data_IF_685740875584
#
_entry.id   IF_685740875584
#
_cell.length_a   1.000
_cell.length_b   1.000
_cell.length_c   1.000
_cell.angle_alpha   90.00
_cell.angle_beta   90.00
_cell.angle_gamma   90.00
#
_symmetry.space_group_name_H-M   'P 1'
#
loop_
_entity.id
_entity.type
_entity.pdbx_description
1 polymer ?
#
# COMPACT_ATOMS: atom_id res chain seq x y z
N UNK A 1 3.59 -13.88 -40.75
CA UNK A 1 2.15 -13.88 -40.53
C UNK A 1 1.98 -14.44 -39.31
N UNK A 2 2.11 -15.62 -39.39
CA UNK A 2 1.89 -16.71 -38.70
C UNK A 2 2.11 -16.57 -36.76
N UNK A 3 3.34 -16.30 -36.96
CA UNK A 3 4.09 -16.03 -35.37
C UNK A 3 3.26 -15.24 -35.10
N UNK A 4 2.97 -14.23 -35.18
CA UNK A 4 2.00 -13.15 -34.46
C UNK A 4 0.56 -13.22 -33.73
N UNK A 5 -0.04 -14.34 -34.91
CA UNK A 5 -1.52 -14.65 -33.89
C UNK A 5 -1.12 -16.07 -33.02
N UNK A 6 -0.13 -16.93 -32.81
CA UNK A 6 0.24 -18.24 -32.39
C UNK A 6 0.36 -17.41 -30.76
N UNK A 7 1.21 -16.31 -30.41
CA UNK A 7 1.45 -15.43 -29.65
C UNK A 7 0.31 -14.60 -28.97
N UNK A 8 -0.46 -14.29 -29.87
CA UNK A 8 -1.75 -13.58 -28.79
C UNK A 8 -2.54 -14.79 -28.63
N UNK A 9 -2.89 -15.83 -29.22
CA UNK A 9 -3.95 -16.94 -28.44
C UNK A 9 -3.24 -17.59 -27.13
N UNK A 10 -1.68 -17.88 -27.50
CA UNK A 10 -1.74 -18.19 -25.95
C UNK A 10 -1.59 -16.94 -24.48
N UNK A 11 -1.14 -15.71 -25.34
CA UNK A 11 -1.66 -14.98 -23.70
C UNK A 11 -3.11 -15.25 -23.36
N UNK A 12 -4.27 -14.80 -24.31
CA UNK A 12 -5.40 -15.26 -23.83
C UNK A 12 -5.74 -16.40 -23.76
N UNK A 13 -5.01 -17.50 -23.80
CA UNK A 13 -5.21 -18.75 -22.68
C UNK A 13 -4.71 -18.78 -21.41
N UNK A 14 -3.88 -17.69 -21.20
CA UNK A 14 -3.19 -17.71 -19.29
C UNK A 14 -4.09 -16.40 -18.88
N UNK A 15 -5.16 -15.82 -19.77
CA UNK A 15 -6.17 -14.91 -18.71
C UNK A 15 -6.90 -16.08 -17.54
N UNK A 16 -7.44 -17.18 -18.59
CA UNK A 16 -8.87 -17.67 -17.47
C UNK A 16 -7.98 -18.02 -16.28
N UNK A 17 -6.88 -18.87 -16.29
CA UNK A 17 -6.75 -18.92 -15.02
C UNK A 17 -6.23 -17.96 -13.58
N UNK A 18 -5.58 -17.07 -14.51
CA UNK A 18 -5.34 -16.30 -13.63
C UNK A 18 -6.23 -14.93 -13.55
N UNK A 19 -7.83 -14.74 -13.74
CA UNK A 19 -8.74 -14.23 -13.42
C UNK A 19 -9.78 -15.54 -12.40
N UNK A 20 -9.47 -16.40 -12.45
CA UNK A 20 -9.61 -17.80 -11.53
C UNK A 20 -8.92 -17.40 -10.07
N UNK A 21 -7.79 -17.02 -10.23
CA UNK A 21 -6.97 -17.07 -9.07
C UNK A 21 -7.42 -15.60 -8.63
N UNK A 22 -7.67 -14.33 -9.17
CA UNK A 22 -8.63 -13.20 -9.11
C UNK A 22 -9.19 -13.22 -7.97
N UNK A 23 -10.69 -13.71 -8.76
CA UNK A 23 -11.83 -13.87 -8.18
C UNK A 23 -11.90 -14.62 -6.88
N UNK A 24 -10.89 -15.36 -6.68
CA UNK A 24 -10.81 -16.34 -5.40
C UNK A 24 -10.34 -15.53 -4.57
N UNK A 25 -9.27 -14.90 -4.47
CA UNK A 25 -8.45 -14.30 -4.00
C UNK A 25 -8.84 -13.19 -3.49
N UNK A 26 -9.82 -12.20 -4.35
CA UNK A 26 -10.85 -10.91 -4.05
C UNK A 26 -12.01 -11.45 -3.18
N UNK A 27 -12.73 -12.65 -3.29
CA UNK A 27 -13.67 -13.41 -2.81
C UNK A 27 -12.85 -13.91 -1.29
N UNK A 28 -11.65 -14.22 -0.68
CA UNK A 28 -11.22 -14.57 0.08
C UNK A 28 -10.77 -13.08 0.84
N UNK A 29 -10.25 -12.11 0.43
CA UNK A 29 -10.15 -10.84 0.93
C UNK A 29 -11.52 -10.31 1.48
N UNK A 30 -12.12 -10.47 0.98
CA UNK A 30 -13.59 -9.90 1.33
C UNK A 30 -14.22 -10.64 2.16
N UNK A 31 -14.01 -11.66 2.71
CA UNK A 31 -14.45 -12.93 3.07
C UNK A 31 -13.56 -12.13 4.42
N UNK A 32 -12.65 -12.26 4.57
CA UNK A 32 -11.30 -12.17 5.59
C UNK A 32 -11.93 -10.69 6.21
N UNK A 33 -12.76 -10.15 5.41
CA UNK A 33 -12.69 -8.34 5.99
C UNK A 33 -14.30 -8.52 6.90
N UNK A 34 -14.89 -9.20 6.88
CA UNK A 34 -16.21 -9.06 6.87
C UNK A 34 -16.17 -9.55 8.23
N UNK A 35 -14.55 -10.58 9.19
CA UNK A 35 -14.59 -11.16 10.52
C UNK A 35 -14.34 -9.39 11.22
N UNK A 36 -15.27 -8.85 12.40
CA UNK A 36 -15.34 -7.86 13.13
C UNK A 36 -14.02 -7.66 13.88
N UNK A 37 -13.38 -8.70 13.81
CA UNK A 37 -11.92 -8.64 14.95
C UNK A 37 -10.94 -8.80 13.99
N UNK A 38 -10.66 -8.50 13.14
CA UNK A 38 -9.33 -8.70 12.10
C UNK A 38 -8.89 -7.40 11.26
N UNK A 39 -8.20 -6.43 12.02
CA UNK A 39 -7.54 -5.32 11.28
C UNK A 39 -7.13 -5.83 9.37
N UNK A 40 -8.07 -5.29 9.00
CA UNK A 40 -7.47 -5.14 7.32
C UNK A 40 -7.16 -3.94 6.59
N UNK A 41 -6.01 -4.21 5.84
CA UNK A 41 -5.15 -3.65 5.11
C UNK A 41 -6.41 -2.44 3.97
N UNK A 42 -6.11 -1.31 3.80
CA UNK A 42 -6.81 -0.58 2.83
C UNK A 42 -6.95 -0.77 1.80
N UNK A 43 -8.27 -0.63 0.75
CA UNK A 43 -8.76 -1.24 -0.26
C UNK A 43 -7.59 -0.12 -1.04
N UNK A 44 -7.47 -0.52 -2.35
CA UNK A 44 -7.07 0.66 -3.92
C UNK A 44 -7.85 1.49 -4.02
N UNK A 45 -7.91 2.78 -4.44
CA UNK A 45 -8.95 3.86 -4.93
C UNK A 45 -10.26 4.13 -3.99
N UNK A 46 -9.94 3.98 -2.69
CA UNK A 46 -10.65 4.72 -1.78
C UNK A 46 -9.88 6.03 -1.27
N UNK A 47 -9.14 6.00 -1.26
CA UNK A 47 -8.13 7.09 -0.77
C UNK A 47 -9.36 8.66 -0.76
N UNK A 48 -9.65 9.38 -0.15
CA UNK A 48 -10.07 10.38 0.34
C UNK A 48 -9.65 11.72 -0.84
N UNK A 49 -10.68 12.38 -1.49
CA UNK A 49 -9.88 13.70 -2.50
C UNK A 49 -8.93 14.39 -1.52
N UNK A 50 -8.01 15.29 -2.16
CA UNK A 50 -7.29 16.04 -1.23
C UNK A 50 -6.81 16.93 -1.89
N UNK A 51 -6.44 18.55 -2.04
CA UNK A 51 -6.16 19.15 -2.79
C UNK A 51 -4.89 19.56 -3.58
N UNK A 52 -4.23 18.04 -3.63
CA UNK A 52 -3.07 17.28 -3.92
C UNK A 52 -3.98 16.28 -5.49
N UNK A 53 -4.87 16.07 -5.66
CA UNK A 53 -5.46 15.73 -6.79
C UNK A 53 -5.75 16.91 -7.93
N UNK A 54 -5.66 18.01 -7.82
CA UNK A 54 -5.16 18.71 -8.89
C UNK A 54 -4.20 18.76 -9.89
N UNK A 55 -4.36 19.72 -11.12
CA UNK A 55 -3.35 19.48 -12.31
C UNK A 55 -2.25 20.21 -11.70
N UNK A 56 -0.69 18.95 -11.97
CA UNK A 56 0.25 19.80 -11.56
C UNK A 56 1.22 20.42 -12.42
N UNK A 57 2.20 21.40 -11.82
CA UNK A 57 3.04 22.04 -12.10
C UNK A 57 4.00 21.85 -12.17
N UNK A 58 5.01 22.41 -13.75
CA UNK A 58 6.61 21.74 -13.03
C UNK A 58 7.58 22.52 -11.79
N UNK A 59 6.70 22.97 -11.14
CA UNK A 59 7.59 23.73 -10.09
C UNK A 59 7.42 22.52 -9.07
N UNK A 60 8.78 22.53 -8.54
CA UNK A 60 9.18 21.44 -7.23
C UNK A 60 9.64 21.92 -5.82
N UNK A 61 8.49 22.36 -4.70
CA UNK A 61 9.11 22.54 -3.39
C UNK A 61 9.87 20.70 -2.81
N UNK A 62 11.27 21.54 -2.07
CA UNK A 62 11.87 20.40 -1.51
C UNK A 62 12.12 20.58 0.10
N UNK A 63 11.69 20.06 0.90
CA UNK A 63 12.14 19.82 2.01
C UNK A 63 12.63 18.93 3.31
N UNK A 64 13.64 18.99 3.55
CA UNK A 64 14.62 17.83 4.90
C UNK A 64 13.74 18.48 6.23
N UNK A 65 14.28 17.31 6.76
CA UNK A 65 13.99 16.98 8.35
C UNK A 65 14.60 15.74 9.08
N UNK A 66 15.50 15.31 9.44
CA UNK A 66 16.18 14.81 10.30
C UNK A 66 15.45 14.21 11.51
N UNK A 67 15.00 13.28 12.28
CA UNK A 67 14.55 12.59 13.17
C UNK A 67 15.83 11.93 13.89
N UNK A 68 16.34 11.26 15.15
CA UNK A 68 17.33 10.69 15.67
C UNK A 68 16.88 9.06 16.02
N UNK A 69 17.59 8.23 15.14
CA UNK A 69 16.97 6.87 14.99
C UNK A 69 17.02 5.92 16.56
N UNK A 70 17.22 6.62 17.34
CA UNK A 70 17.53 6.55 18.84
C UNK A 70 15.68 7.00 19.29
N UNK A 71 15.41 8.44 18.96
CA UNK A 71 14.03 8.65 19.33
C UNK A 71 12.75 7.31 19.18
N UNK A 72 13.07 7.09 17.82
CA UNK A 72 12.10 6.25 16.81
C UNK A 72 12.14 5.20 17.39
N UNK A 73 13.47 4.45 17.96
CA UNK A 73 13.38 2.92 18.59
C UNK A 73 12.70 3.16 19.98
N UNK A 74 12.76 4.59 20.76
CA UNK A 74 12.27 4.66 22.07
C UNK A 74 10.47 4.50 21.70
N UNK A 75 10.26 5.28 20.58
CA UNK A 75 8.89 5.36 20.92
C UNK A 75 8.30 4.11 20.19
N UNK A 76 9.07 3.21 19.20
CA UNK A 76 8.03 1.69 18.51
C UNK A 76 8.45 0.95 19.60
N UNK A 77 9.29 0.88 20.80
CA UNK A 77 9.50 0.13 21.86
C UNK A 77 8.12 0.34 23.12
N UNK A 78 8.25 1.42 23.09
CA UNK A 78 7.08 2.25 23.79
C UNK A 78 5.73 1.46 23.60
N UNK A 79 5.23 1.76 22.38
CA UNK A 79 3.93 1.23 21.69
C UNK A 79 3.87 0.21 20.76
N UNK A 80 4.72 -1.00 21.02
CA UNK A 80 4.91 -2.10 20.21
C UNK A 80 4.40 -1.67 19.40
N UNK A 81 5.48 -1.40 18.66
CA UNK A 81 4.96 -1.09 17.03
C UNK A 81 6.93 -0.97 16.37
N UNK A 82 6.38 -0.86 14.80
CA UNK A 82 7.57 -1.11 13.82
C UNK A 82 8.23 0.23 13.58
N UNK A 83 9.45 0.38 13.44
CA UNK A 83 10.31 1.62 12.96
C UNK A 83 8.95 2.22 12.19
N UNK A 84 8.70 1.46 11.08
CA UNK A 84 8.02 1.92 9.85
C UNK A 84 6.96 2.32 10.16
N UNK A 85 6.15 1.84 11.27
CA UNK A 85 4.76 2.45 11.69
C UNK A 85 5.16 3.76 12.32
N UNK A 86 6.22 3.97 13.46
CA UNK A 86 6.19 5.55 13.77
C UNK A 86 6.73 6.35 12.40
N UNK A 87 7.32 5.83 11.25
CA UNK A 87 7.40 6.59 10.00
C UNK A 87 6.18 7.18 9.54
N UNK A 88 5.29 5.82 9.12
CA UNK A 88 3.88 6.48 9.03
C UNK A 88 3.49 7.48 9.69
N UNK A 89 3.16 7.39 10.93
CA UNK A 89 2.44 8.17 11.86
C UNK A 89 3.48 9.73 11.94
N UNK A 90 4.61 9.51 11.86
CA UNK A 90 5.17 11.02 11.50
C UNK A 90 4.26 11.31 10.19
N UNK A 91 4.80 10.48 8.98
CA UNK A 91 4.21 10.98 7.86
C UNK A 91 2.59 12.06 7.94
N UNK A 92 2.03 10.67 8.78
CA UNK A 92 0.36 11.24 8.81
C UNK A 92 -0.06 11.97 9.70
N UNK A 93 0.60 12.79 10.58
CA UNK A 93 0.61 13.56 11.73
C UNK A 93 1.30 15.13 10.97
N UNK A 94 2.21 15.15 9.96
CA UNK A 94 2.54 15.78 9.00
C UNK A 94 1.59 16.75 7.89
N UNK A 95 1.13 15.42 7.62
CA UNK A 95 0.58 15.29 6.39
C UNK A 95 -1.77 16.02 7.09
N UNK A 96 -1.70 15.48 8.28
CA UNK A 96 -2.79 15.95 9.05
C UNK A 96 -2.63 17.44 9.04
N UNK A 97 -1.82 18.02 9.96
CA UNK A 97 -1.36 19.41 10.13
C UNK A 97 -1.35 20.14 9.03
N UNK A 98 -0.43 19.99 7.80
CA UNK A 98 -0.62 20.31 6.45
C UNK A 98 -2.25 20.59 5.75
N UNK A 99 -2.77 19.73 6.17
CA UNK A 99 -4.48 19.58 5.63
C UNK A 99 -5.23 20.94 6.65
N UNK A 100 -5.23 20.32 8.14
CA UNK A 100 -5.89 21.39 9.03
C UNK A 100 -5.14 22.86 8.73
N UNK A 101 -4.61 23.21 8.51
CA UNK A 101 -3.92 24.64 8.24
C UNK A 101 -4.57 25.28 6.64
N UNK A 102 -5.41 24.48 5.83
CA UNK A 102 -5.73 24.95 4.90
C UNK A 102 -7.49 24.21 4.84
N UNK A 103 -8.26 23.88 6.20
CA UNK A 103 -9.67 23.92 6.12
C UNK A 103 -9.65 22.69 5.10
N UNK A 104 -8.76 21.75 5.09
CA UNK A 104 -8.80 20.49 3.60
C UNK A 104 -8.47 19.16 4.11
N UNK A 105 -8.62 19.06 5.58
CA UNK A 105 -8.36 17.69 6.04
C UNK A 105 -10.05 17.35 5.89
N UNK A 106 -9.69 15.91 5.19
CA UNK A 106 -10.71 14.90 4.77
C UNK A 106 -11.05 14.07 6.00
N UNK A 107 -12.69 13.56 6.21
CA UNK A 107 -12.94 12.88 7.78
C UNK A 107 -12.53 11.56 7.22
N UNK A 108 -12.42 11.28 6.24
CA UNK A 108 -11.97 9.77 6.01
C UNK A 108 -10.18 9.80 6.13
N UNK A 109 -9.99 9.19 6.42
CA UNK A 109 -8.12 8.59 7.05
C UNK A 109 -7.25 8.55 5.38
N UNK A 110 -6.39 9.13 5.27
CA UNK A 110 -5.68 9.27 4.31
C UNK A 110 -4.85 7.65 3.86
N UNK A 111 -4.48 7.54 2.79
CA UNK A 111 -4.22 6.11 2.24
C UNK A 111 -2.54 6.00 2.16
N UNK A 112 -1.65 4.77 2.27
CA UNK A 112 -0.40 5.04 1.84
C UNK A 112 0.01 3.83 1.19
N UNK A 113 0.79 4.07 0.47
CA UNK A 113 1.21 2.64 -0.58
C UNK A 113 2.89 2.82 -0.02
N UNK A 114 3.09 1.18 0.77
CA UNK A 114 4.18 0.85 1.54
C UNK A 114 4.69 -0.43 0.12
N UNK A 115 6.27 0.34 -0.34
CA UNK A 115 6.57 -0.85 -1.03
C UNK A 115 7.13 -1.96 -0.52
N UNK A 116 7.16 -2.86 -0.54
CA UNK A 116 7.19 -4.49 0.13
C UNK A 116 8.46 -4.95 -0.93
N UNK A 117 9.75 -5.62 -0.43
CA UNK A 117 10.42 -6.39 -0.83
C UNK A 117 10.20 -7.77 -0.99
N UNK A 118 9.74 -8.07 -2.64
CA UNK A 118 9.62 -9.66 -2.52
C UNK A 118 10.98 -10.26 -3.12
N UNK A 119 11.34 -11.55 -1.77
CA UNK A 119 12.60 -12.33 -2.61
C UNK A 119 12.03 -13.27 -4.27
N UNK A 120 13.17 -12.98 -4.82
CA UNK A 120 12.95 -13.28 -6.17
C UNK A 120 13.40 -15.33 -6.03
N UNK A 121 12.07 -15.73 -6.44
CA UNK A 121 12.12 -16.89 -6.79
C UNK A 121 13.11 -17.91 -7.47
N UNK A 122 13.56 -19.07 -6.85
CA UNK A 122 14.81 -19.54 -7.44
C UNK A 122 14.77 -20.29 -8.81
N UNK A 123 13.67 -19.68 -9.30
CA UNK A 123 13.55 -20.49 -10.98
C UNK A 123 14.04 -19.32 -11.88
N UNK A 124 13.84 -17.94 -11.49
CA UNK A 124 13.60 -16.61 -12.57
C UNK A 124 14.92 -15.95 -12.78
N UNK A 125 16.13 -16.37 -12.15
CA UNK A 125 17.87 -15.44 -12.08
C UNK A 125 17.25 -14.29 -11.49
N UNK A 126 18.24 -13.68 -11.39
CA UNK A 126 18.47 -12.44 -10.55
C UNK A 126 17.53 -11.26 -11.27
N UNK A 127 16.50 -11.23 -10.85
CA UNK A 127 15.43 -9.89 -10.76
C UNK A 127 15.61 -8.70 -10.13
N UNK A 128 16.90 -8.16 -9.88
CA UNK A 128 17.34 -7.33 -9.42
C UNK A 128 15.76 -5.90 -8.22
N UNK A 129 15.34 -5.97 -8.86
CA UNK A 129 14.01 -4.87 -8.54
C UNK A 129 12.59 -5.97 -8.43
N UNK A 130 12.13 -6.93 -7.68
CA UNK A 130 10.92 -7.44 -7.82
C UNK A 130 10.20 -6.57 -6.50
N UNK A 131 9.56 -5.83 -6.85
CA UNK A 131 8.57 -4.82 -5.75
C UNK A 131 7.56 -4.77 -5.65
N UNK A 132 6.71 -5.12 -4.34
CA UNK A 132 5.54 -5.27 -4.79
C UNK A 132 4.88 -3.93 -3.88
N UNK A 133 3.58 -4.04 -3.24
CA UNK A 133 3.11 -2.73 -3.42
C UNK A 133 1.85 -3.40 -1.89
N UNK A 134 1.84 -2.78 -0.47
CA UNK A 134 0.58 -3.18 0.56
C UNK A 134 -0.40 -1.48 0.47
N UNK A 135 -1.33 -1.83 0.70
CA UNK A 135 -1.99 -0.44 0.89
C UNK A 135 -2.67 -0.13 2.46
N UNK A 136 -2.27 0.72 3.41
CA UNK A 136 -2.65 0.88 4.59
C UNK A 136 -3.00 2.34 5.02
N UNK A 137 -4.04 2.63 5.56
CA UNK A 137 -5.05 3.53 6.19
C UNK A 137 -3.49 4.35 7.21
N UNK A 138 -3.28 5.90 6.61
CA UNK A 138 -2.31 6.48 7.78
C UNK A 138 -3.23 7.04 9.27
N UNK A 139 -4.54 6.78 9.51
CA UNK A 139 -5.48 6.91 10.72
C UNK A 139 -5.20 8.88 10.74
N UNK A 140 -5.62 9.24 9.69
CA UNK A 140 -5.17 11.15 9.38
C UNK A 140 -6.17 12.00 10.29
N UNK A 141 -7.38 11.36 10.20
CA UNK A 141 -8.66 11.57 10.94
C UNK A 141 -8.43 11.17 12.39
N UNK A 142 -7.62 10.80 13.25
CA UNK A 142 -7.14 10.75 14.30
C UNK A 142 -5.87 11.99 14.70
N UNK A 143 -6.69 12.79 15.64
CA UNK A 143 -6.18 13.87 16.45
C UNK A 143 -4.85 13.14 16.91
N UNK A 144 -5.60 12.29 18.11
CA UNK A 144 -4.30 11.98 18.91
C UNK A 144 -3.09 11.20 18.55
N UNK A 145 -1.84 11.38 19.03
CA UNK A 145 -0.78 10.99 18.07
C UNK A 145 -0.06 9.47 18.32
N UNK A 146 -0.61 9.12 19.72
CA UNK A 146 -0.47 7.34 20.51
C UNK A 146 -1.46 7.23 20.02
N UNK A 147 -2.88 7.09 20.07
CA UNK A 147 -3.66 6.48 18.84
C UNK A 147 -3.65 6.06 17.85
N UNK A 148 -3.29 7.53 16.88
CA UNK A 148 -2.95 7.10 15.50
C UNK A 148 -1.98 5.87 15.44
N UNK A 149 -0.46 6.22 16.13
CA UNK A 149 -0.11 5.38 15.85
C UNK A 149 -0.14 3.94 16.24
N UNK A 150 -1.33 3.90 16.96
CA UNK A 150 -1.37 2.23 17.52
C UNK A 150 -2.91 1.99 16.24
N UNK A 151 -3.02 2.58 15.76
CA UNK A 151 -4.41 2.11 14.47
C UNK A 151 -3.31 2.06 13.01
N UNK A 152 -2.52 2.62 13.43
CA UNK A 152 -1.24 2.62 11.92
C UNK A 152 -0.52 1.09 12.47
N UNK A 153 0.01 0.60 13.51
CA UNK A 153 0.37 -0.55 13.77
C UNK A 153 -0.67 -1.86 13.06
N UNK A 154 -1.86 -1.31 13.09
CA UNK A 154 -2.39 -2.44 13.37
C UNK A 154 -2.90 -2.86 11.92
N UNK A 155 -3.11 -1.40 11.18
CA UNK A 155 -3.71 -1.17 9.79
C UNK A 155 -2.49 -2.04 9.03
N UNK A 156 -0.97 -1.88 9.55
CA UNK A 156 0.41 -2.16 8.76
C UNK A 156 0.73 -4.03 8.87
N UNK A 157 -0.27 -4.44 9.96
CA UNK A 157 -0.32 -6.06 10.74
C UNK A 157 -1.31 -5.97 9.23
N UNK A 158 -2.59 -5.82 9.83
CA UNK A 158 -3.78 -5.98 8.45
C UNK A 158 -2.91 -6.82 7.14
N UNK A 159 -2.58 -5.17 6.67
CA UNK A 159 -1.87 -5.10 4.95
C UNK A 159 -0.90 -6.20 4.73
N UNK A 160 0.32 -6.71 5.90
CA UNK A 160 0.93 -7.37 5.34
C UNK A 160 0.43 -9.21 5.28
N UNK A 161 -0.64 -9.59 6.42
CA UNK A 161 -1.49 -10.13 6.35
C UNK A 161 -2.18 -10.47 4.84
N UNK A 162 -2.78 -9.25 3.88
CA UNK A 162 -3.26 -9.35 3.08
C UNK A 162 -2.62 -9.63 1.90
N UNK A 163 -1.47 -9.05 1.58
CA UNK A 163 -0.36 -8.84 1.17
C UNK A 163 0.09 -10.47 0.84
N UNK A 164 0.44 -10.90 1.91
CA UNK A 164 0.66 -12.31 2.20
C UNK A 164 -0.42 -13.39 1.42
N UNK A 165 -1.88 -12.93 1.94
CA UNK A 165 -2.67 -14.02 1.65
C UNK A 165 -2.52 -13.75 -0.49
N UNK A 166 -2.95 -12.53 -0.71
CA UNK A 166 -2.75 -12.36 -2.27
C UNK A 166 -1.72 -13.08 -3.01
N UNK A 167 -0.88 -12.97 -2.39
CA UNK A 167 1.14 -13.58 -2.77
C UNK A 167 1.62 -12.64 -3.97
N UNK A 168 2.55 -12.12 -3.88
CA UNK A 168 3.27 -11.14 -3.98
C UNK A 168 3.36 -10.71 -5.99
N UNK A 169 3.38 -12.13 -6.60
CA UNK A 169 3.13 -13.35 -7.56
C UNK A 169 2.24 -12.23 -8.42
N UNK A 170 0.86 -12.26 -8.04
CA UNK A 170 -0.43 -11.90 -8.32
C UNK A 170 -0.21 -10.23 -9.05
N UNK A 171 0.38 -9.55 -7.94
CA UNK A 171 0.30 -7.95 -8.32
C UNK A 171 1.38 -7.91 -9.11
N UNK A 172 2.55 -8.47 -9.44
CA UNK A 172 3.54 -8.51 -9.87
C UNK A 172 3.17 -8.69 -11.63
N UNK A 173 2.51 -9.53 -11.76
CA UNK A 173 2.04 -10.45 -13.30
C UNK A 173 0.50 -9.15 -13.85
N UNK A 174 -0.31 -8.44 -12.72
CA UNK A 174 -1.10 -7.55 -13.27
C UNK A 174 0.12 -6.18 -13.45
N UNK A 175 1.00 -5.87 -13.17
CA UNK A 175 1.81 -4.99 -13.44
C UNK A 175 2.24 -5.01 -15.02
N UNK A 176 2.46 -6.25 -15.45
CA UNK A 176 2.86 -6.84 -16.80
C UNK A 176 1.83 -6.25 -17.63
N UNK A 177 0.45 -7.01 -17.05
CA UNK A 177 -0.63 -6.55 -18.37
C UNK A 177 -1.03 -5.07 -18.37
N UNK A 178 -0.84 -4.44 -17.70
CA UNK A 178 -1.18 -2.94 -17.47
C UNK A 178 0.25 -2.14 -19.43
N UNK A 179 -1.11 -2.17 -19.98
CA UNK A 179 -0.12 -1.72 -21.20
C UNK A 179 0.09 -0.49 -20.87
N UNK A 180 1.01 -0.21 -21.27
CA UNK A 180 2.53 1.01 -21.24
C UNK A 180 1.21 1.95 -22.35
N UNK A 181 0.96 3.47 -22.29
CA UNK A 181 -0.03 4.17 -23.30
C UNK A 181 1.28 4.99 -23.88
#
# INVERSE_FOLDING_TARGET
>A
MYHAAASRMRQRLNIVPLLGKTISSATQLIASRNSPDRPSGALPLTAPATPWNGAISAKRNVAFSRVPLADMKAIKNAADATVNDVVLAICAGTLRRYLESRDALPDAPLLAVCPVAVAPDDKTGPSANSVSAMFTSLGSDIADPALRLAVISENTKGAKEDHNAIGADMLQRWNEFAVPN
#
